data_IF_241928689795
#
_entry.id   IF_241928689795
#
_cell.length_a   1.000
_cell.length_b   1.000
_cell.length_c   1.000
_cell.angle_alpha   90.00
_cell.angle_beta   90.00
_cell.angle_gamma   90.00
#
_symmetry.space_group_name_H-M   'P 1'
#
loop_
_entity.id
_entity.type
_entity.pdbx_description
1 polymer ?
#
# COMPACT_ATOMS: atom_id res chain seq x y z
N UNK A 1 5.91 15.53 -1.49
CA UNK A 1 4.64 15.37 -0.57
C UNK A 1 3.70 14.83 -1.81
N UNK A 2 2.41 14.34 -2.08
CA UNK A 2 1.71 13.79 -3.25
C UNK A 2 0.34 14.44 -2.51
N UNK A 3 -0.23 15.72 -3.54
CA UNK A 3 -1.18 15.80 -2.73
C UNK A 3 -2.34 15.70 -4.11
N UNK A 4 -3.74 15.39 -3.67
CA UNK A 4 -4.73 15.61 -4.80
C UNK A 4 -6.13 15.59 -4.43
N UNK A 5 -6.70 16.64 -4.81
CA UNK A 5 -7.77 18.25 -4.38
C UNK A 5 -8.39 17.42 -5.28
N UNK A 6 -10.00 17.19 -4.99
CA UNK A 6 -11.04 17.21 -5.59
C UNK A 6 -10.92 16.44 -6.99
N UNK A 7 -10.23 15.68 -7.33
CA UNK A 7 -10.07 15.15 -9.03
C UNK A 7 -11.29 14.32 -9.43
N UNK A 8 -11.97 14.70 -10.30
CA UNK A 8 -13.03 14.23 -11.09
C UNK A 8 -12.00 13.28 -12.43
N UNK A 9 -12.75 12.53 -12.94
CA UNK A 9 -12.45 12.03 -14.62
C UNK A 9 -13.59 10.98 -15.08
N UNK A 10 -13.85 11.25 -15.89
CA UNK A 10 -15.48 10.64 -16.80
C UNK A 10 -14.58 10.26 -17.72
N UNK A 11 -15.10 8.73 -18.47
CA UNK A 11 -14.54 8.36 -19.47
C UNK A 11 -15.97 7.35 -19.86
N UNK A 12 -16.87 8.56 -21.28
CA UNK A 12 -17.83 8.07 -22.06
C UNK A 12 -18.81 8.08 -21.30
N UNK A 13 -19.31 8.74 -19.96
CA UNK A 13 -19.93 9.12 -19.26
C UNK A 13 -19.91 8.05 -17.78
N UNK A 14 -19.16 7.57 -17.72
CA UNK A 14 -18.99 6.74 -16.70
C UNK A 14 -17.96 7.92 -15.61
N UNK A 15 -18.18 7.90 -14.40
CA UNK A 15 -17.40 8.84 -13.66
C UNK A 15 -16.04 7.33 -12.53
N UNK A 16 -14.93 7.63 -13.07
CA UNK A 16 -13.95 6.54 -12.97
C UNK A 16 -13.23 7.40 -11.85
N UNK A 17 -13.59 8.52 -11.62
CA UNK A 17 -13.48 8.99 -10.07
C UNK A 17 -13.82 10.42 -10.05
N UNK A 18 -14.13 10.52 -8.73
CA UNK A 18 -15.70 11.43 -8.32
C UNK A 18 -15.24 12.10 -7.10
N UNK A 19 -14.67 13.32 -7.04
CA UNK A 19 -14.19 14.42 -6.06
C UNK A 19 -12.80 13.28 -5.28
N UNK A 20 -11.91 12.83 -6.27
CA UNK A 20 -10.65 11.90 -4.97
C UNK A 20 -10.04 13.05 -4.52
N UNK A 21 -9.96 13.36 -3.41
CA UNK A 21 -8.74 13.75 -2.11
C UNK A 21 -8.17 13.20 -1.21
N UNK A 22 -6.37 13.21 -1.46
CA UNK A 22 -5.82 12.75 -0.53
C UNK A 22 -4.78 12.59 -0.22
N UNK A 23 -3.57 12.41 0.63
CA UNK A 23 -2.30 13.30 0.80
C UNK A 23 -1.51 12.10 1.03
N UNK A 24 -0.29 12.15 0.42
CA UNK A 24 0.88 10.94 0.68
C UNK A 24 2.26 11.87 1.41
N UNK A 25 2.10 11.57 2.73
CA UNK A 25 3.75 12.18 3.46
C UNK A 25 4.57 12.11 2.37
N UNK A 26 5.59 13.26 2.49
CA UNK A 26 7.30 12.81 2.09
C UNK A 26 7.74 11.58 3.05
N UNK A 27 8.02 10.91 2.44
CA UNK A 27 9.14 9.99 2.56
C UNK A 27 7.79 8.54 3.43
N UNK A 28 6.80 8.74 3.13
CA UNK A 28 6.15 7.46 3.14
C UNK A 28 5.94 6.26 2.46
N UNK A 29 5.08 5.39 3.05
CA UNK A 29 4.71 4.26 2.13
C UNK A 29 3.19 4.54 2.12
N UNK A 30 2.43 4.64 1.09
CA UNK A 30 1.13 4.89 0.99
C UNK A 30 0.87 3.71 0.59
N UNK A 31 -0.19 2.99 0.89
CA UNK A 31 -1.48 1.98 0.82
C UNK A 31 -2.41 2.53 0.14
N UNK A 32 -2.62 2.36 -1.11
CA UNK A 32 -4.14 2.47 -1.75
C UNK A 32 -5.01 1.00 -2.19
N UNK A 33 -5.71 0.71 -1.11
CA UNK A 33 -6.08 -0.18 -1.16
C UNK A 33 -7.91 0.03 -1.93
N UNK A 34 -8.83 -1.16 -2.79
CA UNK A 34 -9.90 -1.43 -3.05
C UNK A 34 -10.41 -2.30 -3.81
N UNK A 35 -11.51 -2.73 -4.09
CA UNK A 35 -11.63 -3.36 -5.09
C UNK A 35 -11.70 -3.25 -6.59
N UNK A 36 -11.54 -4.17 -7.37
CA UNK A 36 -11.17 -3.97 -8.72
C UNK A 36 -12.34 -3.41 -9.36
N UNK A 37 -11.71 -2.22 -10.29
CA UNK A 37 -13.29 -1.07 -10.68
C UNK A 37 -12.76 0.10 -9.87
N UNK A 38 -12.52 0.04 -8.19
CA UNK A 38 -12.67 1.37 -7.70
C UNK A 38 -12.01 2.70 -8.29
N UNK A 39 -11.16 2.72 -8.86
CA UNK A 39 -10.85 3.80 -9.65
C UNK A 39 -9.27 3.25 -9.32
N UNK A 40 -8.57 3.09 -8.57
CA UNK A 40 -6.95 2.87 -8.09
C UNK A 40 -6.12 3.39 -9.11
N UNK A 41 -5.82 2.07 -10.66
CA UNK A 41 -5.21 2.17 -11.42
C UNK A 41 -5.12 3.64 -12.37
N UNK A 42 -6.26 4.09 -12.35
CA UNK A 42 -7.33 5.54 -12.81
C UNK A 42 -6.78 6.81 -12.28
N UNK A 43 -6.48 6.77 -10.99
CA UNK A 43 -6.07 7.47 -10.52
C UNK A 43 -4.38 7.97 -10.30
N UNK A 44 -3.63 6.50 -10.28
CA UNK A 44 -2.49 6.58 -10.69
C UNK A 44 -1.73 6.53 -11.97
N UNK A 45 -2.56 6.36 -13.09
CA UNK A 45 -2.59 7.18 -14.19
C UNK A 45 -2.23 8.68 -14.10
N UNK A 46 -3.38 9.30 -13.36
CA UNK A 46 -3.28 11.04 -12.86
C UNK A 46 -1.74 11.32 -12.37
N UNK A 47 -1.30 10.51 -11.06
CA UNK A 47 -0.21 10.59 -10.56
C UNK A 47 0.63 10.83 -11.44
N UNK A 48 1.22 9.81 -12.26
CA UNK A 48 1.77 9.53 -13.45
C UNK A 48 2.02 10.74 -14.51
N UNK A 49 0.79 11.67 -14.67
CA UNK A 49 0.49 12.74 -15.66
C UNK A 49 -0.04 11.61 -16.75
N UNK A 50 -0.26 10.36 -17.20
CA UNK A 50 -0.83 9.98 -18.14
C UNK A 50 -2.02 10.57 -18.70
N UNK A 51 -3.07 11.10 -17.63
CA UNK A 51 -4.11 11.24 -17.70
C UNK A 51 -4.34 12.78 -17.47
N UNK A 52 -4.87 13.81 -17.69
CA UNK A 52 -5.69 15.23 -17.34
C UNK A 52 -6.55 14.67 -16.69
N UNK A 53 -7.04 15.43 -15.24
CA UNK A 53 -8.15 15.27 -14.46
C UNK A 53 -8.98 16.14 -15.59
N UNK A 54 -10.52 16.06 -15.51
CA UNK A 54 -11.67 17.17 -16.34
C UNK A 54 -11.45 18.33 -15.07
N UNK A 55 -11.79 17.75 -13.83
CA UNK A 55 -11.77 19.26 -12.49
C UNK A 55 -10.44 18.63 -11.45
N UNK A 56 -10.27 19.33 -10.52
CA UNK A 56 -9.23 18.83 -9.32
C UNK A 56 -8.10 19.40 -9.60
N UNK A 57 -6.84 19.03 -8.75
CA UNK A 57 -5.81 19.54 -8.90
C UNK A 57 -4.92 17.89 -8.16
N UNK A 58 -3.67 18.28 -8.56
CA UNK A 58 -2.63 16.92 -8.86
C UNK A 58 -1.31 17.46 -8.51
N UNK A 59 -0.68 16.91 -7.39
CA UNK A 59 0.43 18.37 -7.28
C UNK A 59 1.45 17.27 -6.22
N UNK A 60 3.19 17.11 -6.70
CA UNK A 60 3.89 16.66 -6.26
C UNK A 60 4.78 17.93 -5.51
N UNK A 61 5.02 17.67 -4.46
CA UNK A 61 5.82 19.29 -3.67
C UNK A 61 5.32 20.16 -4.24
N UNK A 62 3.97 20.71 -4.30
CA UNK A 62 3.76 21.74 -5.12
C UNK A 62 3.62 22.28 -6.25
N UNK A 63 4.09 21.07 -7.14
CA UNK A 63 3.74 21.21 -8.54
C UNK A 63 3.01 20.65 -9.54
N UNK A 64 2.14 20.88 -10.41
CA UNK A 64 1.60 20.23 -10.99
C UNK A 64 2.16 19.15 -12.02
N UNK A 65 1.71 17.71 -11.71
CA UNK A 65 1.93 16.56 -12.25
C UNK A 65 2.05 16.41 -13.83
N UNK A 66 0.56 17.42 -14.42
CA UNK A 66 0.16 16.91 -15.85
C UNK A 66 1.52 18.11 -16.95
N UNK A 67 1.71 17.16 -17.67
CA UNK A 67 2.38 18.25 -18.83
C UNK A 67 3.84 18.97 -18.13
N UNK A 68 3.95 18.32 -17.02
CA UNK A 68 5.55 18.78 -16.33
C UNK A 68 6.62 17.58 -16.00
N UNK A 69 7.53 17.97 -17.44
CA UNK A 69 8.41 16.92 -17.44
C UNK A 69 9.65 16.79 -16.11
N UNK A 70 9.59 17.99 -15.85
CA UNK A 70 10.72 17.96 -14.48
C UNK A 70 10.26 17.10 -13.31
N UNK A 71 8.81 17.60 -12.95
CA UNK A 71 7.91 16.26 -11.98
C UNK A 71 8.44 14.93 -12.49
N UNK A 72 7.88 14.66 -13.66
CA UNK A 72 7.89 13.56 -14.31
C UNK A 72 8.71 12.73 -13.88
N UNK A 73 10.13 13.90 -14.47
CA UNK A 73 11.60 12.92 -14.18
C UNK A 73 12.04 12.04 -12.90
N UNK A 74 11.04 12.74 -11.62
CA UNK A 74 11.08 12.11 -10.92
C UNK A 74 10.52 11.50 -9.92
N UNK A 75 9.55 10.99 -10.90
CA UNK A 75 8.44 9.66 -10.32
C UNK A 75 8.96 8.76 -11.35
N UNK A 76 9.41 7.44 -10.49
CA UNK A 76 9.37 6.27 -11.20
C UNK A 76 8.03 5.21 -10.92
N UNK A 77 7.55 4.60 -12.07
CA UNK A 77 6.19 3.98 -12.14
C UNK A 77 6.31 2.21 -12.77
N UNK A 78 5.57 1.48 -12.14
CA UNK A 78 5.82 0.34 -12.24
C UNK A 78 4.07 -0.41 -12.29
N UNK A 79 3.61 -0.66 -13.63
CA UNK A 79 2.22 -0.43 -13.50
C UNK A 79 2.12 -1.81 -13.50
N UNK A 80 0.71 -2.38 -13.40
CA UNK A 80 0.71 -4.08 -12.92
C UNK A 80 0.87 -4.43 -14.35
N UNK A 81 0.26 -4.37 -15.65
CA UNK A 81 1.19 -4.85 -16.96
C UNK A 81 2.00 -4.08 -17.41
N UNK A 82 3.51 -4.71 -17.46
CA UNK A 82 4.60 -3.93 -17.46
C UNK A 82 4.51 -4.17 -18.57
N UNK A 83 4.92 -3.58 -19.44
CA UNK A 83 4.74 -2.97 -21.02
C UNK A 83 6.73 -2.36 -21.58
N UNK A 84 6.93 -3.09 -22.20
CA UNK A 84 8.43 -2.69 -23.00
C UNK A 84 8.65 -2.42 -24.42
N UNK A 85 9.93 -2.13 -25.07
CA UNK A 85 9.47 -2.19 -26.35
C UNK A 85 9.75 -3.79 -26.74
N UNK A 86 9.16 -4.26 -27.86
CA UNK A 86 9.09 -5.76 -28.65
C UNK A 86 10.05 -6.46 -28.11
N UNK A 87 11.12 -6.20 -28.59
CA UNK A 87 12.24 -6.72 -28.52
C UNK A 87 13.61 -6.28 -27.67
N UNK A 88 13.31 -5.27 -26.74
CA UNK A 88 14.11 -5.02 -25.62
C UNK A 88 14.52 -5.80 -24.43
N UNK A 89 15.61 -5.96 -24.71
CA UNK A 89 16.19 -6.40 -23.45
C UNK A 89 16.34 -5.56 -21.97
N UNK A 90 17.16 -5.95 -20.88
CA UNK A 90 16.95 -5.48 -20.14
C UNK A 90 18.07 -4.12 -19.96
N UNK A 91 19.28 -4.47 -20.71
CA UNK A 91 20.55 -2.86 -20.83
C UNK A 91 20.08 -2.05 -22.03
N UNK A 92 18.71 -2.49 -22.57
CA UNK A 92 18.98 -1.37 -23.75
C UNK A 92 17.20 -0.57 -23.19
N UNK A 93 16.41 -1.16 -22.58
CA UNK A 93 15.76 -0.09 -21.26
C UNK A 93 16.56 0.37 -20.89
N UNK A 94 17.75 0.02 -19.71
CA UNK A 94 18.77 0.55 -19.27
C UNK A 94 19.47 1.79 -19.93
N UNK A 95 19.41 1.56 -21.32
CA UNK A 95 19.83 3.03 -22.07
C UNK A 95 19.66 3.55 -22.52
N UNK A 96 18.17 3.09 -22.66
CA UNK A 96 16.88 4.10 -23.09
C UNK A 96 16.95 5.17 -21.82
N UNK A 97 16.39 4.11 -20.47
CA UNK A 97 16.08 5.14 -19.09
C UNK A 97 17.37 6.05 -18.85
N UNK A 98 18.41 5.45 -19.08
CA UNK A 98 19.97 6.51 -18.99
C UNK A 98 19.38 8.31 -19.58
N UNK A 99 19.22 8.13 -20.81
CA UNK A 99 19.05 8.95 -21.79
C UNK A 99 18.17 10.23 -21.10
N UNK A 100 16.98 9.44 -20.52
CA UNK A 100 15.98 10.12 -20.10
C UNK A 100 15.91 11.11 -18.39
N UNK A 101 16.53 9.91 -17.49
CA UNK A 101 16.22 10.26 -16.42
C UNK A 101 17.60 10.66 -16.11
N UNK A 102 18.00 11.48 -15.07
CA UNK A 102 19.08 12.85 -15.13
C UNK A 102 19.34 12.06 -13.89
N UNK A 103 18.86 11.53 -13.27
CA UNK A 103 19.44 10.62 -11.72
C UNK A 103 19.70 9.06 -11.61
N UNK A 104 20.05 8.55 -13.01
CA UNK A 104 20.21 7.15 -12.86
C UNK A 104 21.14 6.57 -12.52
N UNK A 105 21.38 6.40 -11.77
CA UNK A 105 22.23 5.28 -10.92
C UNK A 105 22.96 4.11 -11.41
N UNK A 106 24.18 4.40 -12.31
CA UNK A 106 24.27 3.08 -13.17
C UNK A 106 25.58 2.15 -12.43
N UNK A 107 25.79 2.25 -10.57
CA UNK A 107 26.43 1.57 -10.01
C UNK A 107 25.32 0.47 -9.31
N UNK A 108 24.01 1.64 -9.17
CA UNK A 108 22.60 1.01 -8.15
C UNK A 108 22.36 -0.04 -9.66
N UNK A 109 22.11 0.11 -10.77
CA UNK A 109 21.83 -0.84 -11.89
C UNK A 109 22.62 -2.13 -11.86
N UNK A 110 23.77 -2.20 -11.16
CA UNK A 110 24.83 -2.77 -11.69
C UNK A 110 24.57 -4.01 -10.32
N UNK A 111 24.53 -3.32 -9.30
CA UNK A 111 23.93 -3.58 -7.49
C UNK A 111 22.60 -4.77 -7.78
N UNK A 112 21.49 -3.88 -8.31
CA UNK A 112 20.03 -4.37 -8.71
C UNK A 112 20.30 -5.83 -9.26
N UNK A 113 21.29 -5.96 -10.15
CA UNK A 113 21.93 -7.15 -11.52
C UNK A 113 22.37 -8.33 -10.97
N UNK A 114 22.66 -7.71 -9.79
CA UNK A 114 23.28 -9.46 -8.52
C UNK A 114 22.42 -9.93 -7.68
N UNK A 115 21.04 -8.90 -7.30
CA UNK A 115 20.34 -9.11 -6.37
C UNK A 115 19.09 -9.65 -7.58
N UNK A 116 18.72 -9.61 -8.76
CA UNK A 116 17.38 -10.54 -9.40
C UNK A 116 18.23 -11.37 -10.58
N UNK A 117 19.23 -11.20 -10.53
CA UNK A 117 20.00 -12.20 -11.14
C UNK A 117 19.21 -12.75 -12.22
N UNK A 118 18.53 -12.09 -13.25
CA UNK A 118 17.61 -12.09 -14.86
C UNK A 118 19.13 -12.34 -15.40
N UNK A 119 19.01 -13.04 -16.73
CA UNK A 119 19.61 -12.98 -17.43
C UNK A 119 19.49 -11.93 -18.46
N UNK A 120 20.61 -10.52 -18.94
CA UNK A 120 20.46 -9.86 -19.42
C UNK A 120 20.35 -9.77 -21.07
N UNK A 121 20.55 -10.48 -21.38
CA UNK A 121 20.33 -10.95 -22.79
C UNK A 121 18.97 -11.60 -23.43
N UNK A 122 18.42 -11.63 -22.31
CA UNK A 122 16.60 -12.11 -22.56
C UNK A 122 15.87 -10.92 -23.01
N UNK A 123 15.14 -11.41 -23.82
CA UNK A 123 13.72 -10.28 -24.48
C UNK A 123 13.22 -10.45 -23.32
N UNK A 124 13.10 -9.30 -22.66
CA UNK A 124 11.97 -8.78 -21.34
C UNK A 124 10.38 -9.82 -21.73
N UNK A 125 9.89 -9.32 -22.62
CA UNK A 125 8.64 -9.94 -22.89
C UNK A 125 8.70 -11.57 -23.26
N UNK A 126 9.96 -12.04 -23.09
CA UNK A 126 9.84 -13.79 -23.12
C UNK A 126 10.25 -14.11 -21.79
N UNK A 127 10.27 -13.25 -20.83
CA UNK A 127 10.21 -13.77 -19.27
C UNK A 127 8.92 -13.92 -18.62
N UNK A 128 8.70 -14.92 -17.41
CA UNK A 128 7.16 -15.03 -16.94
C UNK A 128 7.32 -13.90 -16.10
N UNK A 129 5.49 -13.46 -16.00
CA UNK A 129 5.44 -12.03 -15.25
C UNK A 129 6.20 -11.89 -14.18
N UNK A 130 6.69 -12.75 -13.23
CA UNK A 130 6.84 -12.38 -12.49
C UNK A 130 8.33 -11.61 -12.38
N UNK A 131 9.44 -12.58 -13.23
CA UNK A 131 10.61 -12.25 -13.84
C UNK A 131 10.75 -10.58 -14.52
N UNK A 132 9.61 -10.68 -15.52
CA UNK A 132 8.87 -8.94 -15.96
C UNK A 132 9.06 -7.70 -14.35
N UNK A 133 8.20 -8.15 -13.57
CA UNK A 133 8.05 -7.46 -12.70
C UNK A 133 9.69 -6.73 -11.74
N UNK A 134 10.11 -8.10 -11.47
CA UNK A 134 11.50 -7.71 -11.47
C UNK A 134 12.55 -7.03 -12.18
N UNK A 135 12.48 -7.45 -13.83
CA UNK A 135 12.96 -6.25 -14.63
C UNK A 135 12.50 -5.21 -14.27
N UNK A 136 11.52 -4.65 -13.78
CA UNK A 136 10.57 -3.57 -14.06
C UNK A 136 11.02 -2.95 -12.18
N UNK A 137 11.50 -3.79 -11.62
CA UNK A 137 11.79 -3.23 -10.15
C UNK A 137 13.43 -2.58 -10.02
N UNK A 138 14.19 -3.81 -10.59
CA UNK A 138 15.86 -3.37 -11.53
C UNK A 138 15.45 -2.07 -12.24
N UNK A 139 14.68 -1.80 -13.07
CA UNK A 139 14.82 -0.57 -13.84
C UNK A 139 15.00 0.88 -12.88
N UNK A 140 13.43 0.41 -12.62
CA UNK A 140 12.68 1.53 -12.37
C UNK A 140 13.68 2.10 -10.56
N UNK A 141 14.28 1.13 -9.69
CA UNK A 141 14.83 1.65 -8.80
C UNK A 141 16.10 2.18 -9.00
N UNK A 142 16.73 1.66 -10.28
CA UNK A 142 17.73 2.35 -10.54
C UNK A 142 17.75 4.10 -11.32
N UNK A 143 16.50 4.46 -11.09
CA UNK A 143 16.49 5.85 -11.46
C UNK A 143 16.35 6.47 -10.60
N UNK A 144 16.62 6.12 -9.05
CA UNK A 144 16.40 6.97 -7.82
C UNK A 144 15.25 8.03 -7.71
N UNK A 145 14.29 7.88 -7.74
CA UNK A 145 13.21 8.40 -8.01
C UNK A 145 12.92 8.96 -6.67
N UNK A 146 12.53 10.28 -6.66
CA UNK A 146 11.57 10.77 -5.53
C UNK A 146 10.43 10.10 -4.93
N UNK A 147 9.49 9.94 -5.58
CA UNK A 147 8.17 9.45 -5.63
C UNK A 147 8.11 8.04 -6.79
N UNK A 148 7.92 6.49 -5.87
CA UNK A 148 7.94 5.70 -6.41
C UNK A 148 6.47 5.09 -6.43
N UNK A 149 5.69 4.87 -7.99
CA UNK A 149 4.51 4.55 -8.01
C UNK A 149 4.23 3.17 -7.86
N UNK A 150 3.48 2.49 -7.81
CA UNK A 150 4.13 0.45 -7.79
C UNK A 150 2.26 0.29 -7.80
N UNK A 151 1.45 -0.12 -8.59
CA UNK A 151 0.40 -0.65 -9.04
C UNK A 151 0.32 -2.04 -9.69
N UNK A 152 -0.03 -2.53 -8.45
CA UNK A 152 -0.43 -4.25 -7.74
C UNK A 152 1.16 -4.59 -8.16
N UNK A 153 1.99 -4.68 -7.71
CA UNK A 153 3.57 -4.62 -8.09
C UNK A 153 3.68 -6.27 -7.50
N UNK A 154 2.96 -7.04 -6.28
CA UNK A 154 3.66 -8.15 -6.10
C UNK A 154 3.22 -9.14 -6.87
N UNK A 155 1.66 -8.97 -7.28
CA UNK A 155 1.11 -9.89 -8.15
C UNK A 155 2.18 -10.87 -9.34
N UNK A 156 1.99 -12.11 -9.02
CA UNK A 156 3.11 -13.08 -9.79
C UNK A 156 4.22 -13.33 -9.35
N UNK A 157 4.35 -12.61 -8.12
CA UNK A 157 6.07 -12.84 -7.60
C UNK A 157 5.76 -14.18 -6.49
N UNK A 158 6.83 -14.63 -6.36
CA UNK A 158 7.00 -15.59 -5.06
C UNK A 158 7.09 -15.11 -3.76
N UNK A 159 6.97 -15.70 -2.65
CA UNK A 159 7.39 -14.67 -1.29
C UNK A 159 8.50 -14.65 -1.14
N UNK A 160 9.56 -15.11 -1.94
CA UNK A 160 10.90 -14.58 -1.62
C UNK A 160 11.02 -13.49 -1.90
N UNK A 161 10.94 -13.21 -3.59
CA UNK A 161 11.06 -12.35 -4.05
C UNK A 161 10.19 -11.12 -4.14
N UNK A 162 8.97 -11.70 -3.34
CA UNK A 162 8.09 -10.60 -2.68
C UNK A 162 9.04 -9.70 -1.63
N UNK A 163 9.12 -10.75 -0.48
CA UNK A 163 9.99 -9.90 0.48
C UNK A 163 11.02 -9.61 0.30
N UNK A 164 12.06 -9.55 -0.87
CA UNK A 164 12.88 -8.90 -1.17
C UNK A 164 13.07 -7.95 -2.08
N UNK A 165 11.99 -7.86 -2.34
CA UNK A 165 11.53 -6.30 -3.44
C UNK A 165 10.87 -5.02 -2.28
N UNK A 166 10.20 -5.82 -1.70
CA UNK A 166 9.67 -4.98 0.03
C UNK A 166 11.17 -4.03 0.68
N UNK A 167 12.21 -5.32 1.26
CA UNK A 167 13.22 -5.05 1.68
C UNK A 167 14.48 -3.69 1.09
N UNK A 168 13.88 -3.83 -0.85
CA UNK A 168 14.62 -2.82 -1.36
C UNK A 168 13.92 -1.39 -1.27
N UNK A 169 12.40 -1.55 -1.23
CA UNK A 169 11.53 -0.42 -1.43
C UNK A 169 12.47 0.46 0.16
N UNK A 170 12.01 -0.20 1.11
CA UNK A 170 11.81 -0.11 2.47
C UNK A 170 13.75 1.04 2.58
N UNK A 171 14.46 0.22 1.96
CA UNK A 171 15.69 0.61 2.09
C UNK A 171 15.50 1.64 1.58
N UNK A 172 14.73 2.16 0.45
CA UNK A 172 15.20 3.52 -0.47
C UNK A 172 14.24 4.44 0.30
N UNK A 173 12.98 4.25 1.34
CA UNK A 173 12.24 5.07 2.05
C UNK A 173 13.38 5.62 2.76
N UNK A 174 14.01 4.77 3.63
CA UNK A 174 14.47 5.21 4.85
C UNK A 174 16.22 5.79 4.64
N UNK A 175 16.59 5.53 3.27
CA UNK A 175 18.43 6.22 2.52
C UNK A 175 17.96 7.08 2.60
N UNK A 176 16.61 7.11 1.40
CA UNK A 176 16.78 8.03 0.34
C UNK A 176 15.37 9.28 0.80
N UNK A 177 14.61 8.87 1.59
CA UNK A 177 13.68 9.58 1.93
C UNK A 177 12.37 9.20 0.57
N UNK A 178 12.83 8.36 -0.21
CA UNK A 178 11.45 8.22 -1.52
C UNK A 178 10.25 8.12 -1.15
N UNK A 179 9.22 8.53 -1.30
CA UNK A 179 8.09 8.36 -1.15
C UNK A 179 7.10 7.33 -2.11
N UNK A 180 6.45 6.42 -1.25
CA UNK A 180 5.98 5.50 -2.29
C UNK A 180 4.18 4.97 -2.19
N UNK A 181 4.38 5.08 -2.95
CA UNK A 181 2.29 4.98 -3.31
C UNK A 181 2.15 3.71 -3.78
N UNK A 182 1.31 2.33 -3.42
CA UNK A 182 1.09 1.61 -3.38
C UNK A 182 0.08 1.15 -3.69
N UNK A 183 -0.86 0.74 -5.07
CA UNK A 183 -2.03 0.04 -5.07
C UNK A 183 -2.25 -1.56 -4.58
N UNK A 184 -3.13 -2.27 -4.06
CA UNK A 184 -3.24 -3.27 -4.22
C UNK A 184 -5.23 -3.48 -4.00
N UNK A 185 -5.35 -4.97 -4.14
CA UNK A 185 -6.81 -5.30 -3.41
C UNK A 185 -6.78 -6.29 -2.74
N UNK A 186 -5.76 -6.42 -1.79
CA UNK A 186 -5.08 -6.95 -0.70
C UNK A 186 -4.77 -6.50 0.68
N UNK A 187 -5.08 -6.33 1.89
CA UNK A 187 -4.64 -5.66 2.78
C UNK A 187 -3.59 -5.91 3.27
N UNK A 188 -3.45 -7.55 3.15
CA UNK A 188 -2.47 -8.21 3.59
C UNK A 188 -0.87 -7.85 3.29
N UNK A 189 -0.86 -7.67 1.90
CA UNK A 189 0.12 -7.20 0.84
C UNK A 189 0.97 -6.14 1.79
N UNK A 190 0.16 -5.25 2.44
CA UNK A 190 0.57 -4.07 2.59
C UNK A 190 1.11 -3.70 4.15
N UNK A 191 0.24 -5.08 4.72
CA UNK A 191 0.45 -4.94 6.29
C UNK A 191 1.93 -4.62 7.10
N UNK A 192 2.80 -5.33 6.54
CA UNK A 192 3.85 -5.44 6.54
C UNK A 192 5.10 -3.66 5.91
N UNK A 193 4.40 -3.83 5.51
CA UNK A 193 5.09 -2.42 4.40
C UNK A 193 4.77 -1.23 4.24
N UNK A 194 3.15 -0.78 4.82
CA UNK A 194 2.77 0.48 5.06
C UNK A 194 2.71 1.28 5.71
N UNK A 195 2.81 2.69 6.10
CA UNK A 195 3.00 3.47 7.29
C UNK A 195 1.65 4.52 7.15
N UNK A 196 0.41 4.37 6.18
CA UNK A 196 -0.44 4.73 5.47
C UNK A 196 -1.00 4.01 4.35
N UNK A 197 -2.80 4.36 5.01
CA UNK A 197 -3.25 3.31 4.14
C UNK A 197 -4.63 5.03 3.79
N UNK A 198 -4.79 4.67 2.83
CA UNK A 198 -5.69 4.84 1.94
C UNK A 198 -7.00 3.89 1.02
N UNK A 199 -8.62 3.82 1.70
CA UNK A 199 -9.53 2.64 1.22
C UNK A 199 -10.09 3.49 -0.24
N UNK A 200 -10.12 3.21 -1.29
CA UNK A 200 -10.97 3.43 -2.19
C UNK A 200 -11.97 2.61 -3.03
N UNK A 201 -13.53 2.99 -3.11
CA UNK A 201 -14.05 2.31 -3.65
C UNK A 201 -15.09 3.54 -4.44
N UNK A 202 -15.62 2.90 -5.61
CA UNK A 202 -16.43 4.35 -6.17
C UNK A 202 -16.15 4.96 -7.05
N UNK A 203 -14.68 5.48 -6.97
CA UNK A 203 -14.00 5.98 -7.72
C UNK A 203 -13.74 7.28 -6.19
N UNK A 204 -13.82 6.96 -4.98
CA UNK A 204 -13.30 8.08 -4.24
C UNK A 204 -12.69 7.16 -2.99
N UNK A 205 -12.13 8.07 -2.26
CA UNK A 205 -11.16 7.64 -1.52
C UNK A 205 -12.00 7.77 0.19
N UNK A 206 -12.40 6.55 0.62
CA UNK A 206 -13.50 6.71 1.70
C UNK A 206 -12.87 6.91 3.28
N UNK A 207 -11.44 6.72 2.73
CA UNK A 207 -11.12 6.64 4.15
C UNK A 207 -9.33 6.93 4.12
N UNK A 208 -8.68 7.50 5.13
CA UNK A 208 -7.11 8.04 4.80
C UNK A 208 -6.92 7.83 6.11
N UNK A 209 -5.62 7.33 6.66
CA UNK A 209 -5.06 6.93 7.84
C UNK A 209 -3.72 6.46 8.30
N UNK A 210 -3.10 6.76 8.93
CA UNK A 210 -1.82 6.40 9.26
C UNK A 210 -2.22 5.14 10.56
N UNK A 211 -1.22 4.44 9.76
CA UNK A 211 -1.68 2.97 10.43
C UNK A 211 -1.34 2.93 12.01
N UNK A 212 -0.42 3.59 12.47
CA UNK A 212 -0.20 3.57 14.13
C UNK A 212 -1.11 4.61 14.73
N UNK A 213 -2.17 5.61 14.51
CA UNK A 213 -3.16 5.98 14.90
C UNK A 213 -4.06 5.02 15.07
N UNK A 214 -4.47 3.66 13.78
CA UNK A 214 -5.38 2.51 13.40
C UNK A 214 -5.26 1.72 14.29
N UNK A 215 -4.01 0.90 14.76
CA UNK A 215 -3.34 0.47 15.99
C UNK A 215 -3.52 0.93 17.52
N UNK A 216 -3.26 2.27 17.28
CA UNK A 216 -3.31 2.14 19.34
C UNK A 216 -4.72 2.39 19.26
N UNK A 217 -5.44 2.44 18.79
CA UNK A 217 -7.26 2.51 19.07
C UNK A 217 -7.92 1.03 19.86
N UNK A 218 -7.01 0.27 18.92
CA UNK A 218 -8.11 -1.11 19.32
C UNK A 218 -6.78 -2.12 19.59
N UNK A 219 -7.37 -2.97 20.35
CA UNK A 219 -6.68 -4.04 21.01
C UNK A 219 -7.33 -5.02 20.82
N UNK A 220 -6.51 -6.19 20.34
CA UNK A 220 -6.72 -7.94 20.19
C UNK A 220 -6.61 -8.52 21.49
N UNK A 221 -7.57 -9.47 22.05
CA UNK A 221 -7.00 -10.05 23.50
C UNK A 221 -7.63 -11.62 23.20
N UNK A 222 -6.79 -12.14 23.57
CA UNK A 222 -6.96 -13.89 23.81
C UNK A 222 -7.41 -13.81 25.27
N UNK A 223 -8.30 -14.29 25.63
CA UNK A 223 -8.52 -13.69 27.31
C UNK A 223 -9.10 -15.69 27.82
N UNK A 224 -8.68 -16.63 28.66
CA UNK A 224 -9.15 -17.46 28.84
C UNK A 224 -9.59 -17.20 30.58
N UNK A 225 -11.22 -17.37 31.05
CA UNK A 225 -11.55 -17.13 32.38
C UNK A 225 -11.90 -18.39 33.02
N UNK A 226 -11.85 -18.02 34.63
CA UNK A 226 -12.09 -19.73 35.21
C UNK A 226 -13.39 -19.80 34.99
N UNK A 227 -14.31 -20.96 35.48
CA UNK A 227 -14.90 -21.61 35.42
C UNK A 227 -16.32 -20.87 36.28
N UNK A 228 -17.51 -19.79 35.81
CA UNK A 228 -18.43 -19.04 36.07
C UNK A 228 -17.67 -17.36 36.43
N UNK A 229 -16.98 -17.03 35.99
CA UNK A 229 -16.37 -15.78 35.77
C UNK A 229 -16.90 -14.62 34.58
N UNK A 230 -16.95 -14.24 34.98
CA UNK A 230 -17.97 -13.46 33.49
C UNK A 230 -17.05 -12.06 33.23
N UNK A 231 -17.22 -11.55 32.04
CA UNK A 231 -16.12 -10.85 31.60
C UNK A 231 -16.31 -9.37 32.38
N UNK A 232 -15.15 -8.12 32.88
CA UNK A 232 -15.41 -7.30 33.72
C UNK A 232 -16.04 -6.10 32.95
N UNK A 233 -16.99 -5.18 33.36
CA UNK A 233 -17.88 -4.54 33.05
C UNK A 233 -16.80 -3.29 32.60
N UNK A 234 -17.11 -2.47 31.61
CA UNK A 234 -16.37 -1.55 31.15
C UNK A 234 -15.22 -1.51 30.39
N UNK A 235 -15.67 -2.20 29.87
CA UNK A 235 -15.10 -2.90 28.29
C UNK A 235 -15.91 -2.42 27.14
N UNK A 236 -15.06 -1.26 25.81
CA UNK A 236 -16.08 -1.06 25.09
C UNK A 236 -15.59 -2.24 24.15
N UNK A 237 -16.11 -2.91 24.09
CA UNK A 237 -16.13 -4.78 22.88
C UNK A 237 -16.90 -4.59 22.00
N UNK A 238 -15.87 -4.26 20.77
CA UNK A 238 -15.91 -4.32 19.36
C UNK A 238 -16.99 -5.61 18.79
N UNK A 239 -15.90 -6.84 19.07
CA UNK A 239 -16.00 -7.95 18.89
C UNK A 239 -15.74 -8.96 19.79
N UNK A 240 -16.44 -10.16 19.97
CA UNK A 240 -16.30 -11.36 20.87
C UNK A 240 -16.72 -12.38 20.34
N UNK A 241 -15.59 -13.45 20.02
CA UNK A 241 -15.98 -14.76 20.40
C UNK A 241 -15.44 -15.74 21.10
N UNK A 242 -15.77 -16.76 20.74
CA UNK A 242 -15.37 -17.57 21.73
C UNK A 242 -15.10 -19.38 21.43
N UNK A 243 -14.13 -20.02 21.96
CA UNK A 243 -13.92 -21.18 21.56
C UNK A 243 -13.76 -21.97 23.12
N UNK A 244 -14.83 -22.52 23.36
CA UNK A 244 -14.62 -23.11 24.85
C UNK A 244 -14.26 -21.85 25.90
N UNK A 245 -13.32 -22.33 26.33
CA UNK A 245 -13.15 -21.32 27.50
C UNK A 245 -12.56 -20.30 27.18
N UNK A 246 -11.58 -20.18 25.74
CA UNK A 246 -10.95 -18.96 25.27
C UNK A 246 -11.85 -17.89 24.90
N UNK A 247 -11.39 -16.81 24.88
CA UNK A 247 -12.31 -15.45 24.44
C UNK A 247 -11.80 -14.59 23.41
N UNK A 248 -11.96 -14.31 22.06
CA UNK A 248 -11.18 -13.73 21.20
C UNK A 248 -11.59 -12.19 21.61
N UNK A 249 -11.59 -11.20 21.95
CA UNK A 249 -11.77 -9.79 22.65
C UNK A 249 -11.16 -9.07 21.54
N UNK A 250 -11.98 -7.58 20.59
CA UNK A 250 -11.62 -6.91 20.08
C UNK A 250 -12.40 -5.90 21.07
N UNK A 251 -11.46 -4.54 21.13
CA UNK A 251 -12.13 -3.65 22.62
C UNK A 251 -11.10 -2.21 21.93
N UNK A 252 -12.05 -1.41 22.07
CA UNK A 252 -11.69 -0.28 22.08
C UNK A 252 -10.54 0.23 23.37
N UNK A 253 -9.55 0.72 22.97
CA UNK A 253 -9.22 1.14 24.24
C UNK A 253 -7.66 1.30 23.95
N UNK A 254 -6.48 1.63 25.22
CA UNK A 254 -5.76 1.86 25.27
C UNK A 254 -5.16 0.06 25.81
N UNK A 255 -3.98 -0.77 25.59
CA UNK A 255 -3.81 -2.04 26.07
C UNK A 255 -3.08 -2.35 27.00
N UNK A 256 -3.30 -1.45 27.84
CA UNK A 256 -2.14 -1.47 29.11
C UNK A 256 -3.64 -1.09 29.91
N UNK A 257 -4.44 -0.40 29.81
CA UNK A 257 -5.83 -0.32 30.60
C UNK A 257 -6.68 -1.40 30.16
N UNK A 258 -6.74 -1.93 28.94
CA UNK A 258 -7.40 -3.40 28.37
C UNK A 258 -7.12 -4.40 29.36
N UNK A 259 -5.44 -4.76 29.31
CA UNK A 259 -4.88 -5.90 29.90
C UNK A 259 -5.13 -5.59 31.61
N UNK A 260 -4.97 -5.13 32.41
CA UNK A 260 -5.22 -4.03 33.98
C UNK A 260 -6.79 -4.44 33.92
N UNK A 261 -7.77 -3.86 33.13
CA UNK A 261 -9.20 -4.29 33.67
C UNK A 261 -9.46 -5.60 33.45
N UNK A 262 -8.97 -6.64 32.16
CA UNK A 262 -8.98 -8.20 32.28
C UNK A 262 -8.27 -8.47 33.33
N UNK A 263 -7.10 -8.17 34.04
CA UNK A 263 -6.51 -9.28 35.04
C UNK A 263 -7.52 -8.76 36.48
N UNK A 264 -8.29 -8.21 36.37
CA UNK A 264 -9.39 -7.98 37.86
C UNK A 264 -10.24 -9.42 37.79
N UNK A 265 -10.37 -10.15 36.75
CA UNK A 265 -10.93 -11.55 36.40
C UNK A 265 -10.50 -12.78 36.89
N UNK A 266 -9.02 -12.35 37.16
CA UNK A 266 -7.87 -13.50 37.41
C UNK A 266 -7.86 -14.21 36.28
N UNK A 267 -7.62 -14.13 35.00
CA UNK A 267 -7.90 -14.79 34.02
C UNK A 267 -6.71 -16.14 33.83
N UNK A 268 -6.95 -17.55 33.96
CA UNK A 268 -5.89 -18.28 33.11
C UNK A 268 -4.91 -18.23 32.26
N UNK A 269 -5.13 -17.42 31.42
CA UNK A 269 -4.74 -17.07 30.48
C UNK A 269 -4.51 -16.15 29.46
N UNK A 270 -4.26 -14.37 29.07
CA UNK A 270 -4.30 -13.23 29.29
C UNK A 270 -2.99 -13.33 28.08
N UNK A 271 -3.35 -12.46 26.79
CA UNK A 271 -2.43 -11.89 25.89
C UNK A 271 -2.76 -11.05 24.89
N UNK A 272 -2.01 -10.23 24.42
CA UNK A 272 -2.45 -9.35 23.67
C UNK A 272 -1.65 -9.87 22.03
N UNK A 273 -2.74 -9.84 21.21
CA UNK A 273 -2.12 -10.32 19.81
C UNK A 273 -2.50 -9.28 18.76
N UNK A 274 -1.62 -8.63 17.99
CA UNK A 274 -2.12 -7.87 17.12
C UNK A 274 -2.83 -8.25 15.95
N UNK A 275 -3.33 -6.87 15.84
CA UNK A 275 -4.67 -6.69 15.22
C UNK A 275 -4.09 -6.84 13.45
N UNK A 276 -4.60 -7.87 12.63
CA UNK A 276 -4.38 -7.65 11.18
C UNK A 276 -5.03 -6.19 10.68
N UNK A 277 -4.47 -5.71 9.23
CA UNK A 277 -5.33 -4.33 8.81
C UNK A 277 -6.74 -4.61 8.24
N UNK A 278 -6.62 -6.27 8.31
CA UNK A 278 -8.04 -6.26 8.33
C UNK A 278 -9.13 -6.18 8.97
N UNK A 279 -8.59 -6.63 9.89
CA UNK A 279 -9.57 -6.65 11.53
C UNK A 279 -9.27 -5.14 11.65
N UNK A 280 -8.55 -4.53 11.78
CA UNK A 280 -8.62 -2.90 12.01
C UNK A 280 -9.46 -2.33 11.27
N UNK A 281 -9.63 -2.57 10.09
CA UNK A 281 -10.66 -2.08 9.02
C UNK A 281 -11.94 -2.68 9.28
N UNK A 282 -12.46 -3.81 9.69
CA UNK A 282 -13.43 -4.10 9.97
C UNK A 282 -14.27 -3.41 11.12
N UNK A 283 -13.47 -3.90 12.22
CA UNK A 283 -14.19 -3.09 13.36
C UNK A 283 -14.08 -1.66 13.73
N UNK A 284 -13.07 -0.73 13.51
CA UNK A 284 -12.76 0.32 13.67
C UNK A 284 -14.00 1.10 12.63
N UNK A 285 -13.76 0.52 11.29
CA UNK A 285 -14.74 1.52 10.35
C UNK A 285 -16.08 0.57 9.75
N UNK A 286 -16.55 -1.12 10.34
CA UNK A 286 -17.59 -1.65 10.07
C UNK A 286 -18.89 -1.24 10.80
N UNK A 287 -18.38 -0.50 12.11
CA UNK A 287 -19.78 0.34 12.53
C UNK A 287 -20.45 1.59 12.30
N UNK A 288 -19.44 2.24 11.27
CA UNK A 288 -19.74 3.50 10.92
C UNK A 288 -20.90 3.15 9.38
N UNK A 289 -20.06 2.22 8.52
CA UNK A 289 -20.37 2.17 7.18
C UNK A 289 -20.16 0.29 6.53
N UNK A 290 -21.62 0.09 6.38
CA UNK A 290 -21.37 -1.34 5.82
C UNK A 290 -21.14 -1.35 4.08
N UNK A 291 -20.64 -0.40 3.37
CA UNK A 291 -19.96 -0.26 2.31
C UNK A 291 -18.43 -0.71 2.71
N UNK A 292 -18.00 -0.92 3.57
CA UNK A 292 -16.19 -1.11 4.55
C UNK A 292 -16.18 -2.66 4.04
N UNK A 293 -17.16 -3.50 4.36
CA UNK A 293 -17.37 -4.65 4.85
C UNK A 293 -17.54 -5.76 3.49
N UNK A 294 -17.98 -4.98 2.55
CA UNK A 294 -18.27 -5.86 1.67
C UNK A 294 -17.25 -5.75 0.21
N UNK A 295 -16.36 -5.17 0.55
CA UNK A 295 -15.21 -4.45 0.05
C UNK A 295 -13.84 -5.55 0.66
N UNK A 296 -13.72 -6.18 1.29
CA UNK A 296 -12.70 -7.02 2.40
C UNK A 296 -12.89 -8.08 2.40
N UNK A 297 -14.13 -8.59 2.28
CA UNK A 297 -14.76 -9.96 2.37
C UNK A 297 -14.82 -10.28 1.18
#
# INVERSE_FOLDING_TARGET
MIEVKDVVKTFDGFRALDGVTMTVPRGAVYGLVGPNGAGKSTLIRHLTGIYRPDSGTIDIDGQPVYENPAVKARIAYIPDDVFYFPQATIPDMMRYYRGIYPKFDAERYQKLGEVFQLDPKRQIRRLSKGMQKQAAFWLAMSLRPDVLILDEPVDGLDPVMRRQVWNLVLADVAENGTTVLISSHNLRELEDVCDHVGIMNGGKVLLEHPLAELQANIVKVLVALPDGTELPEGLDILHQSSQGHLYTLIVHGDAAEVTNRLSTAQPQYLDVVPLTLEEIFIYELGGADYAVKDILL
#
